data_IF_379337618079
#
_entry.id   IF_379337618079
#
_cell.length_a   1.000
_cell.length_b   1.000
_cell.length_c   1.000
_cell.angle_alpha   90.00
_cell.angle_beta   90.00
_cell.angle_gamma   90.00
#
_symmetry.space_group_name_H-M   'P 1'
#
loop_
_entity.id
_entity.type
_entity.pdbx_description
1 polymer ?
#
# COMPACT_ATOMS: atom_id res chain seq x y z
N UNK A 1 9.30 14.32 -3.58
CA UNK A 1 8.92 14.57 -5.04
C UNK A 1 8.20 13.74 -5.84
N UNK A 2 7.36 14.26 -6.44
CA UNK A 2 6.73 13.75 -7.37
C UNK A 2 7.06 13.63 -8.78
N UNK A 3 7.23 12.30 -9.28
CA UNK A 3 7.64 12.12 -10.58
C UNK A 3 6.56 11.89 -11.73
N UNK A 4 6.28 13.13 -12.88
CA UNK A 4 5.71 13.22 -13.31
C UNK A 4 5.93 11.85 -14.76
N UNK A 5 4.96 11.44 -15.54
CA UNK A 5 3.05 11.61 -15.15
C UNK A 5 2.65 10.91 -13.79
N UNK A 6 1.98 11.13 -13.42
CA UNK A 6 1.20 10.55 -11.96
C UNK A 6 -0.30 11.01 -12.04
N UNK A 7 -1.32 10.52 -11.60
CA UNK A 7 -2.54 11.02 -11.38
C UNK A 7 -2.62 10.80 -9.79
N UNK A 8 -3.31 11.99 -8.96
CA UNK A 8 -3.23 12.52 -7.41
C UNK A 8 -4.46 13.11 -7.75
N UNK A 9 -5.53 12.57 -6.63
CA UNK A 9 -6.88 12.79 -6.38
C UNK A 9 -6.60 13.97 -6.05
N UNK A 10 -7.14 15.77 -6.17
CA UNK A 10 -7.36 16.38 -5.26
C UNK A 10 -7.41 16.61 -3.91
N UNK A 11 -8.39 15.14 -3.11
CA UNK A 11 -8.88 14.96 -1.83
C UNK A 11 -7.81 14.07 -1.03
N UNK A 12 -6.89 13.39 -1.92
CA UNK A 12 -6.16 12.51 -1.06
C UNK A 12 -5.20 13.73 -0.33
N UNK A 13 -4.33 13.26 0.62
CA UNK A 13 -3.61 13.92 1.87
C UNK A 13 -2.33 13.49 1.65
N UNK A 14 -1.39 14.26 1.21
CA UNK A 14 0.05 14.17 0.74
C UNK A 14 0.77 14.64 2.17
N UNK A 15 1.71 13.76 2.95
CA UNK A 15 2.22 14.73 3.93
C UNK A 15 3.55 15.62 3.77
N UNK A 16 4.71 14.97 4.55
CA UNK A 16 5.74 15.78 3.83
C UNK A 16 6.81 15.34 3.74
N UNK A 17 7.89 15.24 2.67
CA UNK A 17 9.08 14.88 1.95
C UNK A 17 8.24 13.58 1.47
N UNK A 18 7.43 13.35 0.61
CA UNK A 18 6.50 12.07 0.32
C UNK A 18 7.68 11.95 -0.97
N UNK A 19 7.86 10.90 -1.58
CA UNK A 19 8.09 10.51 -3.21
C UNK A 19 7.23 9.82 -3.53
N UNK A 20 6.76 9.86 -4.71
CA UNK A 20 5.89 9.10 -5.39
C UNK A 20 6.36 9.27 -6.90
N UNK A 21 6.74 8.01 -7.33
CA UNK A 21 7.56 7.18 -8.80
C UNK A 21 6.18 7.35 -9.84
N UNK A 22 6.82 7.70 -11.48
CA UNK A 22 6.05 7.81 -12.42
C UNK A 22 4.93 6.65 -12.55
N UNK A 23 3.65 7.14 -13.03
CA UNK A 23 2.63 6.22 -13.76
C UNK A 23 1.99 5.69 -12.40
N UNK A 24 1.75 6.37 -11.08
CA UNK A 24 1.28 5.76 -9.72
C UNK A 24 -0.43 6.79 -9.79
N UNK A 25 -0.79 6.21 -9.26
CA UNK A 25 -2.41 6.49 -9.35
C UNK A 25 -2.40 6.33 -7.27
N UNK A 26 -2.83 7.75 -6.89
CA UNK A 26 -3.16 7.70 -5.76
C UNK A 26 -4.70 7.75 -5.95
N UNK A 27 -5.59 7.41 -5.74
CA UNK A 27 -7.33 7.79 -5.34
C UNK A 27 -7.63 8.92 -4.58
N UNK A 28 -8.71 9.26 -4.05
CA UNK A 28 -9.44 9.83 -3.66
C UNK A 28 -9.53 9.72 -2.08
N UNK A 29 -9.50 10.54 -0.87
CA UNK A 29 -9.66 10.56 0.10
C UNK A 29 -8.51 8.81 0.33
N UNK A 30 -7.19 8.63 0.28
CA UNK A 30 -6.21 8.24 0.45
C UNK A 30 -5.14 9.22 1.07
N UNK A 31 -4.51 8.36 2.66
CA UNK A 31 -3.48 9.19 3.38
C UNK A 31 -2.28 8.99 3.22
N UNK A 32 -1.51 9.67 2.87
CA UNK A 32 -0.38 9.21 2.93
C UNK A 32 0.68 10.41 3.88
N UNK A 33 1.40 9.59 4.98
CA UNK A 33 1.97 10.15 6.08
C UNK A 33 3.91 10.65 5.53
N UNK A 34 4.19 11.37 6.49
CA UNK A 34 5.68 12.54 6.38
C UNK A 34 6.76 10.67 5.68
N UNK A 35 7.74 11.42 4.88
CA UNK A 35 8.73 10.40 4.86
C UNK A 35 8.86 9.06 3.59
N UNK A 36 6.95 9.10 3.34
CA UNK A 36 6.81 7.93 3.17
C UNK A 36 7.23 7.70 0.84
N UNK A 37 7.51 6.77 0.64
CA UNK A 37 8.18 6.29 -0.31
C UNK A 37 7.36 5.39 -1.17
N UNK A 38 7.01 6.12 -2.77
CA UNK A 38 6.40 5.04 -3.20
C UNK A 38 6.82 5.01 -4.61
N UNK A 39 7.22 3.39 -5.07
CA UNK A 39 7.55 3.39 -6.49
C UNK A 39 6.70 3.88 -7.33
N UNK A 40 7.16 3.68 -9.03
CA UNK A 40 6.09 3.86 -9.89
C UNK A 40 5.22 2.79 -10.01
N UNK A 41 4.56 3.15 -10.77
CA UNK A 41 3.13 2.16 -11.74
C UNK A 41 2.76 1.41 -10.00
N UNK A 42 2.31 2.26 -9.39
CA UNK A 42 1.54 1.59 -7.81
C UNK A 42 0.14 2.12 -8.21
N UNK A 43 -1.18 1.61 -7.72
CA UNK A 43 -2.39 1.80 -7.21
C UNK A 43 -2.49 1.85 -6.43
N UNK A 44 -3.38 2.97 -5.42
CA UNK A 44 -3.73 2.82 -4.73
C UNK A 44 -4.82 3.83 -4.45
N UNK A 45 -6.08 2.92 -4.20
CA UNK A 45 -7.71 3.38 -4.64
C UNK A 45 -7.99 4.12 -3.41
N UNK A 46 -9.05 4.23 -3.31
CA UNK A 46 -9.81 5.02 -2.10
C UNK A 46 -9.75 4.30 -0.74
N UNK A 47 -9.59 4.44 0.63
CA UNK A 47 -9.89 3.78 1.86
C UNK A 47 -8.27 3.48 2.73
N UNK A 48 -7.41 3.63 1.17
CA UNK A 48 -5.89 3.30 1.74
C UNK A 48 -5.37 4.26 2.89
N UNK A 49 -4.95 4.03 3.77
CA UNK A 49 -3.71 4.53 4.69
C UNK A 49 -2.59 4.45 4.42
N UNK A 50 -1.30 5.33 4.51
CA UNK A 50 0.13 4.87 4.39
C UNK A 50 0.85 5.62 5.49
N UNK A 51 0.99 5.15 6.76
CA UNK A 51 2.22 5.66 7.87
C UNK A 51 3.40 5.91 7.72
N UNK A 52 3.94 7.14 8.46
CA UNK A 52 5.25 7.64 8.24
C UNK A 52 6.56 6.67 7.55
N UNK A 53 7.19 6.98 6.99
CA UNK A 53 8.80 6.38 6.65
C UNK A 53 8.11 5.13 6.29
N UNK A 54 6.92 4.99 5.87
CA UNK A 54 6.98 3.46 5.02
C UNK A 54 7.34 3.64 3.63
N UNK A 55 7.52 2.34 3.16
CA UNK A 55 8.34 2.16 2.01
C UNK A 55 7.36 1.21 0.50
N UNK A 56 6.81 1.25 -0.32
CA UNK A 56 6.19 1.08 -1.06
C UNK A 56 6.91 0.70 -2.20
N UNK A 57 7.17 -0.59 -2.55
CA UNK A 57 7.68 -0.91 -4.00
C UNK A 57 6.86 -0.53 -4.91
N UNK A 58 7.71 -0.49 -5.97
CA UNK A 58 7.31 0.07 -7.66
C UNK A 58 5.86 -1.28 -8.02
N UNK A 59 5.30 -1.14 -8.62
CA UNK A 59 4.10 -2.16 -9.11
C UNK A 59 2.94 -2.36 -8.10
N UNK A 60 2.95 -2.11 -7.00
CA UNK A 60 2.46 -2.74 -6.17
C UNK A 60 1.27 -2.15 -6.12
N UNK A 61 0.46 -2.88 -6.00
CA UNK A 61 -1.85 -2.74 -6.47
C UNK A 61 -2.31 -3.41 -4.92
N UNK A 62 -2.93 -2.10 -4.39
CA UNK A 62 -4.11 -2.49 -3.27
C UNK A 62 -5.37 -2.37 -3.59
N UNK A 63 -5.94 -2.76 -3.20
CA UNK A 63 -7.16 -3.17 -3.03
C UNK A 63 -8.19 -2.60 -2.31
N UNK A 64 -9.23 -2.30 -2.82
CA UNK A 64 -10.69 -2.12 -1.80
C UNK A 64 -11.60 -3.13 -1.56
N UNK A 65 -11.81 -3.45 -2.58
CA UNK A 65 -13.20 -4.22 -2.76
C UNK A 65 -12.85 -5.58 -2.82
N UNK A 66 -13.50 -6.51 -1.91
CA UNK A 66 -13.47 -7.99 -1.91
C UNK A 66 -13.85 -8.79 -2.69
N UNK A 67 -14.93 -8.38 -3.75
CA UNK A 67 -16.05 -9.30 -4.48
C UNK A 67 -16.22 -8.12 -5.27
N UNK A 68 -15.25 -7.42 -6.10
CA UNK A 68 -16.14 -5.91 -6.99
C UNK A 68 -17.27 -6.71 -8.10
N UNK A 69 -18.35 -5.64 -8.58
CA UNK A 69 -18.67 -4.70 -7.81
C UNK A 69 -18.87 -4.69 -6.52
N UNK A 70 -19.17 -4.37 -5.63
CA UNK A 70 -19.94 -4.56 -4.42
C UNK A 70 -20.84 -3.50 -3.88
N UNK A 71 -20.20 -2.24 -3.87
CA UNK A 71 -20.56 -1.27 -3.58
C UNK A 71 -19.89 -0.44 -2.35
N UNK A 72 -19.80 0.93 -2.42
CA UNK A 72 -18.77 1.96 -1.46
C UNK A 72 -19.57 1.06 0.29
N UNK A 73 -20.35 1.36 0.18
CA UNK A 73 -20.84 0.84 1.58
C UNK A 73 -20.41 -0.88 2.07
N UNK A 74 -19.44 -1.49 1.15
CA UNK A 74 -18.34 -2.96 1.09
C UNK A 74 -17.31 -2.85 1.04
N UNK A 75 -16.74 -1.94 0.77
CA UNK A 75 -15.12 -1.35 0.68
C UNK A 75 -14.55 -1.59 2.26
N UNK A 76 -13.32 -2.19 2.09
CA UNK A 76 -12.43 -2.03 3.34
C UNK A 76 -11.77 -1.65 3.39
N UNK A 77 -11.07 -0.65 4.61
CA UNK A 77 -10.20 0.47 4.60
C UNK A 77 -8.55 -0.56 4.54
N UNK A 78 -7.37 -0.26 3.98
CA UNK A 78 -6.22 -0.59 4.00
C UNK A 78 -5.25 0.07 4.65
N UNK A 79 -4.75 -0.40 5.81
CA UNK A 79 -3.71 0.36 6.26
C UNK A 79 -2.22 -0.22 6.19
N UNK A 80 -1.07 0.69 5.98
CA UNK A 80 0.00 0.56 6.02
C UNK A 80 1.08 0.66 7.22
N UNK A 81 1.35 0.63 8.74
CA UNK A 81 1.62 1.26 9.42
C UNK A 81 2.83 1.39 8.98
N UNK A 82 3.31 2.24 10.14
CA UNK A 82 4.60 2.95 10.16
C UNK A 82 6.14 2.40 9.78
N UNK A 83 7.38 2.79 8.75
CA UNK A 83 8.28 2.20 8.89
C UNK A 83 8.21 0.44 7.82
N UNK A 84 6.78 0.54 7.63
CA UNK A 84 6.15 -1.25 6.56
C UNK A 84 6.86 -0.89 5.61
N UNK A 85 7.82 -2.39 5.06
CA UNK A 85 8.30 -1.84 3.91
C UNK A 85 7.35 -2.90 2.54
N UNK A 86 6.84 -2.83 1.21
CA UNK A 86 6.18 -3.62 0.73
C UNK A 86 6.90 -3.65 -0.16
N UNK A 87 7.67 -4.89 -1.21
CA UNK A 87 8.08 -5.26 -2.37
C UNK A 87 7.95 -4.97 -3.48
N UNK A 88 8.41 -4.94 -4.86
CA UNK A 88 7.83 -4.53 -5.76
C UNK A 88 6.78 -5.49 -6.87
N UNK A 89 5.73 -5.17 -7.08
CA UNK A 89 4.69 -6.25 -7.33
C UNK A 89 3.78 -6.72 -6.15
N UNK A 90 3.86 -6.40 -5.16
CA UNK A 90 3.31 -7.14 -4.28
C UNK A 90 1.50 -6.77 -4.53
N UNK A 91 0.42 -7.74 -4.55
CA UNK A 91 -1.24 -7.08 -4.51
C UNK A 91 -1.49 -7.55 -3.27
N UNK A 92 -2.31 -6.29 -2.67
CA UNK A 92 -2.99 -6.03 -0.84
C UNK A 92 -4.23 -6.54 -1.37
N UNK A 93 -4.95 -7.33 -1.00
CA UNK A 93 -6.51 -7.46 -0.47
C UNK A 93 -6.99 -6.65 0.53
N UNK A 94 -8.50 -6.29 0.55
CA UNK A 94 -8.43 -5.13 1.02
C UNK A 94 -9.05 -6.11 2.40
N UNK A 95 -9.16 -4.69 3.44
CA UNK A 95 -8.93 -5.10 4.41
C UNK A 95 -8.15 -5.33 5.73
N UNK A 96 -6.98 -5.27 5.01
CA UNK A 96 -5.67 -5.72 5.73
C UNK A 96 -4.75 -4.40 6.27
N UNK A 97 -4.31 -5.00 7.53
CA UNK A 97 -3.24 -4.25 8.28
C UNK A 97 -1.77 -4.91 8.12
N UNK A 98 -1.21 -3.87 7.34
CA UNK A 98 1.05 -4.35 7.51
C UNK A 98 1.30 -3.74 8.63
N UNK A 99 1.25 -4.64 9.65
CA UNK A 99 1.86 -3.65 10.86
C UNK A 99 3.40 -3.11 10.50
N UNK A 100 3.52 -2.40 11.73
CA UNK A 100 4.97 -1.46 11.82
C UNK A 100 5.88 -2.37 11.58
N UNK A 101 6.72 -1.89 10.72
CA UNK A 101 8.28 -2.52 10.41
C UNK A 101 8.36 -4.01 9.78
N UNK A 102 6.57 -4.47 9.52
CA UNK A 102 6.81 -5.81 8.58
C UNK A 102 7.28 -5.23 7.35
N UNK A 103 7.67 -6.81 6.72
CA UNK A 103 8.42 -6.37 5.13
C UNK A 103 7.27 -7.63 4.41
N UNK A 104 7.05 -6.86 3.35
CA UNK A 104 6.77 -8.02 2.61
C UNK A 104 7.24 -8.25 0.91
N UNK A 105 7.77 -9.14 0.82
CA UNK A 105 8.62 -9.73 -0.32
C UNK A 105 7.95 -9.64 -1.52
N UNK A 106 8.97 -9.60 -2.42
CA UNK A 106 8.39 -8.98 -3.84
C UNK A 106 7.72 -10.28 -4.15
N UNK A 107 6.37 -9.99 -5.47
CA UNK A 107 5.74 -10.54 -5.86
C UNK A 107 4.18 -11.40 -4.79
N UNK A 108 4.37 -10.99 -3.44
CA UNK A 108 3.45 -11.27 -2.85
C UNK A 108 2.12 -11.24 -2.99
N UNK A 109 1.08 -12.01 -2.90
CA UNK A 109 -0.92 -11.50 -2.27
C UNK A 109 -0.76 -11.76 -0.79
N UNK A 110 -0.73 -10.43 -0.44
CA UNK A 110 -1.30 -10.25 0.64
C UNK A 110 -2.90 -10.34 1.33
N UNK A 111 -3.37 -11.45 2.28
CA UNK A 111 -4.71 -12.05 2.12
C UNK A 111 -5.41 -11.54 3.55
N UNK A 112 -4.22 -11.11 4.26
CA UNK A 112 -4.62 -11.27 5.80
C UNK A 112 -3.74 -9.98 6.50
N UNK A 113 -3.86 -9.78 7.55
CA UNK A 113 -2.81 -9.02 8.51
C UNK A 113 -1.40 -9.60 8.39
N UNK A 114 -0.38 -8.61 8.88
CA UNK A 114 0.54 -9.39 8.94
C UNK A 114 1.01 -7.66 10.35
N UNK A 115 1.21 -8.87 11.34
CA UNK A 115 1.98 -8.69 12.51
C UNK A 115 3.08 -7.59 12.42
N UNK A 116 3.57 -6.68 13.42
CA UNK A 116 4.37 -6.39 13.37
C UNK A 116 6.09 -6.81 13.70
N UNK A 117 7.06 -6.18 12.73
CA UNK A 117 8.35 -7.03 12.43
C UNK A 117 8.64 -8.10 11.62
N UNK A 118 7.34 -8.87 11.04
CA UNK A 118 7.27 -10.14 10.47
C UNK A 118 7.48 -9.85 9.74
N UNK A 119 8.82 -10.71 8.57
CA UNK A 119 8.73 -10.88 7.52
C UNK A 119 7.43 -12.41 6.90
N UNK A 120 6.96 -11.36 5.39
CA UNK A 120 5.79 -12.43 5.10
C UNK A 120 6.38 -12.66 3.52
N UNK A 121 6.28 -13.67 2.43
CA UNK A 121 6.48 -13.73 1.02
C UNK A 121 5.25 -14.84 0.62
N UNK A 122 4.70 -14.65 -0.51
CA UNK A 122 4.47 -15.56 -1.62
C UNK A 122 2.91 -15.58 -2.11
N UNK A 123 2.36 -16.08 -2.81
CA UNK A 123 0.76 -16.27 -2.99
C UNK A 123 -0.54 -17.58 -2.42
N UNK A 124 -0.88 -17.45 -1.40
CA UNK A 124 -1.12 -16.23 -0.73
C UNK A 124 0.02 -16.26 0.75
N UNK A 125 0.36 -14.28 0.56
CA UNK A 125 1.66 -14.41 1.69
C UNK A 125 1.58 -15.22 2.86
N UNK A 126 2.85 -16.03 3.58
CA UNK A 126 3.04 -16.38 4.39
C UNK A 126 4.19 -16.36 5.69
N UNK A 127 4.31 -15.99 6.60
CA UNK A 127 5.48 -15.59 7.42
C UNK A 127 6.66 -16.59 6.92
N UNK A 128 7.65 -15.99 6.78
CA UNK A 128 8.83 -16.87 6.43
C UNK A 128 9.43 -17.12 8.10
N UNK A 129 9.98 -18.41 7.99
CA UNK A 129 10.65 -18.83 9.08
C UNK A 129 12.47 -18.58 8.74
N UNK A 130 13.45 -17.97 9.08
CA UNK A 130 15.08 -17.81 9.16
C UNK A 130 15.46 -18.86 8.42
#
# INVERSE_FOLDING_TARGET
MIWEPCNIYPTAVIGEDVNVGAFTEIGPNVNIGDGVRIGAMCFIPEGVTIEPDAWIGPRCTFTNDKYPPSGKENWKPTRVCKEASIGAAVTILPGVTIGEGAKIGAGSVVTKDVPADEKWCGVPAKKMED
#
